data_IF_012833280523
#
_entry.id   IF_012833280523
#
_cell.length_a   1.000
_cell.length_b   1.000
_cell.length_c   1.000
_cell.angle_alpha   90.00
_cell.angle_beta   90.00
_cell.angle_gamma   90.00
#
_symmetry.space_group_name_H-M   'P 1'
#
loop_
_entity.id
_entity.type
_entity.pdbx_description
1 polymer ?
#
# COMPACT_ATOMS: atom_id res chain seq x y z
N UNK A 1 9.94 13.94 3.81
CA UNK A 1 11.33 14.27 3.49
C UNK A 1 11.19 12.50 2.29
N UNK A 2 11.76 12.83 1.14
CA UNK A 2 11.95 12.28 0.26
C UNK A 2 13.05 11.65 0.29
N UNK A 3 13.14 10.42 -0.15
CA UNK A 3 13.89 9.09 -0.30
C UNK A 3 14.62 9.05 -2.13
N UNK A 4 15.49 8.52 -2.52
CA UNK A 4 16.12 8.76 -3.79
C UNK A 4 16.01 7.12 -3.65
N UNK A 5 16.12 6.55 -5.05
CA UNK A 5 15.98 5.42 -5.43
C UNK A 5 17.24 4.55 -4.71
N UNK A 6 18.74 4.98 -4.67
CA UNK A 6 19.77 4.01 -4.08
C UNK A 6 19.67 4.25 -2.72
N UNK A 7 18.66 5.00 -1.94
CA UNK A 7 18.47 5.17 -0.22
C UNK A 7 17.61 3.97 -0.74
N UNK A 8 16.43 3.85 -1.11
CA UNK A 8 15.50 2.42 -1.06
C UNK A 8 16.35 1.22 -0.83
N UNK A 9 17.11 1.33 -2.49
CA UNK A 9 17.65 0.14 -2.82
C UNK A 9 18.19 -0.64 -1.44
N UNK A 10 18.97 0.28 -0.34
CA UNK A 10 19.82 -0.18 0.65
C UNK A 10 19.03 -0.86 2.09
N UNK A 11 17.79 -0.64 2.13
CA UNK A 11 16.31 -0.90 2.39
C UNK A 11 15.66 -2.45 2.36
N UNK A 12 15.63 -2.61 0.80
CA UNK A 12 14.77 -3.07 0.67
C UNK A 12 14.07 -4.88 0.97
N UNK A 13 15.50 -5.42 1.60
CA UNK A 13 15.44 -6.55 2.25
C UNK A 13 14.95 -6.47 3.84
N UNK A 14 14.79 -4.94 4.20
CA UNK A 14 14.78 -4.34 5.97
C UNK A 14 13.35 -5.38 6.01
N UNK A 15 13.18 -6.35 7.52
CA UNK A 15 12.13 -7.26 7.84
C UNK A 15 10.88 -5.84 8.09
N UNK A 16 11.26 -4.82 8.72
CA UNK A 16 10.37 -3.71 9.65
C UNK A 16 10.50 -2.75 7.99
N UNK A 17 10.55 -2.63 6.37
CA UNK A 17 9.77 -2.07 5.77
C UNK A 17 8.69 -2.22 5.32
N UNK A 18 7.82 -1.46 5.52
CA UNK A 18 6.82 -1.47 4.83
C UNK A 18 6.33 -0.65 3.20
N UNK A 19 6.51 -1.16 2.09
CA UNK A 19 6.56 -0.60 0.87
C UNK A 19 5.39 -0.50 0.40
N UNK A 20 4.40 0.29 0.16
CA UNK A 20 3.34 0.84 -0.62
C UNK A 20 3.41 1.22 -1.86
N UNK A 21 2.66 0.74 -2.60
CA UNK A 21 2.49 1.35 -4.26
C UNK A 21 1.07 1.44 -4.46
N UNK A 22 1.05 3.06 -4.46
CA UNK A 22 -0.12 3.96 -4.40
C UNK A 22 -0.77 3.59 -6.04
N UNK A 23 -0.31 3.26 -6.71
CA UNK A 23 -1.09 3.58 -8.40
C UNK A 23 -2.06 2.16 -8.26
N UNK A 24 -2.60 2.14 -9.37
CA UNK A 24 -3.86 1.44 -10.39
C UNK A 24 -3.05 -0.19 -9.59
N UNK A 25 -4.41 -1.01 -9.40
CA UNK A 25 -4.11 -2.20 -9.20
C UNK A 25 -3.75 -2.65 -10.87
N UNK A 26 -4.04 -2.60 -11.93
CA UNK A 26 -3.16 -2.94 -13.17
C UNK A 26 -2.16 -2.05 -13.48
N UNK A 27 -1.26 -1.14 -13.22
CA UNK A 27 -0.11 -0.73 -13.13
C UNK A 27 0.83 -2.03 -12.36
N UNK A 28 0.59 -1.91 -11.02
CA UNK A 28 1.12 -2.31 -9.92
C UNK A 28 1.06 -4.23 -10.40
N UNK A 29 0.08 -4.88 -11.11
CA UNK A 29 -0.17 -6.31 -11.34
C UNK A 29 1.04 -6.63 -12.76
N UNK A 30 1.26 -5.31 -13.78
CA UNK A 30 1.98 -5.49 -15.03
C UNK A 30 3.55 -5.41 -14.51
N UNK A 31 3.81 -4.55 -13.13
CA UNK A 31 5.37 -4.87 -12.86
C UNK A 31 5.39 -4.00 -11.50
N UNK A 32 6.28 -4.50 -10.40
CA UNK A 32 6.09 -3.63 -9.17
C UNK A 32 7.51 -4.40 -8.68
N UNK A 33 7.92 -2.76 -7.65
CA UNK A 33 9.32 -3.79 -6.76
C UNK A 33 8.92 -4.87 -5.40
N UNK A 34 9.31 -5.56 -5.54
CA UNK A 34 9.51 -6.79 -4.81
C UNK A 34 9.06 -6.30 -3.27
N UNK A 35 8.57 -6.81 -2.48
CA UNK A 35 7.83 -6.87 -0.86
C UNK A 35 7.18 -5.49 -1.29
N UNK A 36 6.53 -5.33 -2.29
CA UNK A 36 5.78 -4.09 -2.13
C UNK A 36 3.98 -4.73 -1.99
N UNK A 37 3.74 -3.71 -1.75
CA UNK A 37 1.91 -4.19 -1.11
C UNK A 37 1.14 -2.80 -1.90
N UNK A 38 0.29 -3.44 -2.90
CA UNK A 38 -0.58 -2.37 -3.31
C UNK A 38 -1.75 -1.75 -2.72
N UNK A 39 -1.62 -0.53 -2.80
CA UNK A 39 -3.06 0.50 -1.92
C UNK A 39 -3.60 1.09 -3.04
N UNK A 40 -4.45 0.59 -3.92
CA UNK A 40 -4.87 1.03 -4.71
C UNK A 40 -6.15 2.06 -4.73
N UNK A 41 -5.55 3.52 -4.54
CA UNK A 41 -6.50 5.01 -3.62
C UNK A 41 -7.83 4.52 -4.41
N UNK A 42 -8.22 4.09 -5.86
CA UNK A 42 -9.18 4.99 -6.48
C UNK A 42 -10.36 3.64 -6.26
N UNK A 43 -9.77 2.30 -5.74
CA UNK A 43 -10.80 1.29 -5.79
C UNK A 43 -11.34 1.32 -4.20
N UNK A 44 -11.36 2.21 -3.07
CA UNK A 44 -11.63 2.35 -1.50
C UNK A 44 -12.38 3.25 -1.90
N UNK A 45 -14.07 3.23 -1.01
CA UNK A 45 -15.14 4.09 -1.16
C UNK A 45 -14.57 4.87 0.41
N UNK A 46 -13.95 6.01 -0.26
CA UNK A 46 -13.03 7.14 1.25
C UNK A 46 -14.18 8.17 1.92
N UNK A 47 -15.51 8.26 1.24
CA UNK A 47 -16.30 9.10 1.54
C UNK A 47 -17.52 8.27 2.41
N UNK A 48 -17.42 7.72 2.02
CA UNK A 48 -18.47 6.49 2.70
C UNK A 48 -18.29 6.38 4.28
N UNK A 49 -18.64 7.39 4.96
CA UNK A 49 -18.27 7.28 6.46
C UNK A 49 -19.21 6.52 6.85
N UNK A 50 -20.70 5.79 6.83
CA UNK A 50 -21.19 4.71 6.72
C UNK A 50 -20.38 4.14 7.92
N UNK A 51 -20.82 3.55 9.49
CA UNK A 51 -20.58 2.46 10.33
C UNK A 51 -19.99 0.91 9.12
N UNK A 52 -20.88 0.76 8.44
CA UNK A 52 -20.04 -0.36 7.14
C UNK A 52 -19.00 0.08 6.65
N UNK A 53 -18.34 1.18 5.92
CA UNK A 53 -17.56 1.89 5.28
C UNK A 53 -16.49 2.14 5.93
N UNK A 54 -16.71 2.84 7.26
CA UNK A 54 -15.56 2.50 8.23
C UNK A 54 -14.71 1.05 8.50
N UNK A 55 -15.83 0.47 8.70
CA UNK A 55 -15.51 -1.02 9.14
C UNK A 55 -14.99 -1.81 7.91
N UNK A 56 -15.24 -1.29 7.08
CA UNK A 56 -14.53 -2.09 5.77
C UNK A 56 -13.42 -1.43 5.24
N UNK A 57 -13.06 -0.27 5.32
CA UNK A 57 -11.75 0.74 5.46
C UNK A 57 -10.64 0.03 6.53
N UNK A 58 -11.41 -0.01 7.87
CA UNK A 58 -10.22 -0.67 8.97
C UNK A 58 -9.92 -1.80 8.67
N UNK A 59 -10.80 -2.98 7.77
CA UNK A 59 -10.34 -4.43 7.29
C UNK A 59 -9.72 -4.46 6.27
N UNK A 60 -9.04 -3.43 5.49
CA UNK A 60 -8.45 -3.51 4.32
C UNK A 60 -7.12 -2.59 5.17
N UNK A 61 -7.28 -1.85 5.82
CA UNK A 61 -5.81 -1.55 6.25
C UNK A 61 -5.21 -2.20 7.21
N UNK A 62 -5.80 -3.12 7.87
CA UNK A 62 -5.27 -4.18 8.69
C UNK A 62 -4.83 -5.03 8.10
N UNK A 63 -5.25 -5.63 7.01
CA UNK A 63 -4.59 -6.23 5.88
C UNK A 63 -3.09 -6.01 5.45
N UNK A 64 -3.26 -4.65 5.22
CA UNK A 64 -1.98 -3.84 4.43
C UNK A 64 -0.84 -4.06 5.93
N UNK A 65 -1.41 -3.39 6.83
CA UNK A 65 -0.22 -3.40 7.88
C UNK A 65 0.06 -4.41 8.58
N UNK A 66 -0.77 -5.85 8.54
CA UNK A 66 -0.25 -6.88 9.31
C UNK A 66 0.58 -7.46 8.28
N UNK A 67 1.13 -7.27 7.19
CA UNK A 67 2.12 -7.75 6.44
C UNK A 67 3.55 -7.75 7.57
#
# INVERSE_FOLDING_TARGET
MFKTTSELEKILDDPNLLLIDTRSFQEYSNGHISNSVNLDLFSFHWIDTSKEGISSFNQQFKKIFSQ
#
